data_IF_333963141047
#
_entry.id   IF_333963141047
#
_cell.length_a   1.000
_cell.length_b   1.000
_cell.length_c   1.000
_cell.angle_alpha   90.00
_cell.angle_beta   90.00
_cell.angle_gamma   90.00
#
_symmetry.space_group_name_H-M   'P 1'
#
loop_
_entity.id
_entity.type
_entity.pdbx_description
1 polymer ?
#
# COMPACT_ATOMS: atom_id res chain seq x y z
N UNK A 1 -6.57 13.63 1.79
CA UNK A 1 -5.28 13.97 2.17
C UNK A 1 -4.84 12.61 1.98
N UNK A 2 -3.62 12.29 1.52
CA UNK A 2 -2.90 11.11 1.19
C UNK A 2 -2.54 10.10 2.91
N UNK A 3 -2.65 9.27 2.27
CA UNK A 3 -2.13 8.12 3.78
C UNK A 3 -0.64 7.19 3.04
N UNK A 4 0.61 8.41 3.15
CA UNK A 4 1.49 7.40 2.71
C UNK A 4 1.84 6.16 3.34
N UNK A 5 2.04 5.08 2.38
CA UNK A 5 2.54 3.96 2.70
C UNK A 5 3.58 3.80 2.89
N UNK A 6 4.48 4.61 2.12
CA UNK A 6 6.03 4.72 2.07
C UNK A 6 6.20 3.02 1.12
N UNK A 7 5.29 2.52 0.46
CA UNK A 7 5.89 1.42 -0.83
C UNK A 7 5.61 2.11 -2.08
N UNK A 8 6.99 2.79 -3.09
CA UNK A 8 6.53 3.50 -3.95
C UNK A 8 5.43 2.93 -5.01
N UNK A 9 5.81 1.12 -5.80
CA UNK A 9 4.30 0.81 -6.12
C UNK A 9 3.42 1.38 -5.59
N UNK A 10 2.54 1.67 -4.64
CA UNK A 10 1.57 1.68 -3.67
C UNK A 10 1.26 3.31 -4.23
N UNK A 11 2.29 4.00 -3.37
CA UNK A 11 2.05 5.19 -3.35
C UNK A 11 2.05 6.07 -4.74
N UNK A 12 2.75 5.53 -5.95
CA UNK A 12 2.42 5.72 -7.13
C UNK A 12 1.51 5.40 -7.97
N UNK A 13 0.80 3.90 -7.95
CA UNK A 13 -0.05 3.94 -8.89
C UNK A 13 -1.51 3.25 -7.96
N UNK A 14 -1.55 3.21 -6.73
CA UNK A 14 -2.72 2.33 -6.03
C UNK A 14 -2.73 3.38 -4.87
N UNK A 15 -2.75 4.79 -5.00
CA UNK A 15 -2.28 5.68 -3.71
C UNK A 15 -3.90 5.36 -2.66
N UNK A 16 -4.04 5.64 -1.59
CA UNK A 16 -4.49 5.50 -0.35
C UNK A 16 -4.93 6.77 0.07
N UNK A 17 -6.21 7.24 0.47
CA UNK A 17 -6.31 8.35 0.88
C UNK A 17 -6.73 8.28 2.45
N UNK A 18 -6.10 9.28 3.42
CA UNK A 18 -7.03 9.26 4.46
C UNK A 18 -8.97 8.98 4.64
N UNK A 19 -8.93 7.97 5.15
CA UNK A 19 -10.15 7.63 5.41
C UNK A 19 -10.67 6.66 4.41
N UNK A 20 -10.21 6.46 3.33
CA UNK A 20 -10.56 5.16 2.26
C UNK A 20 -9.90 3.87 2.87
N UNK A 21 -10.76 2.92 2.22
CA UNK A 21 -10.56 1.63 2.09
C UNK A 21 -10.67 0.47 1.11
N UNK A 22 -8.66 0.19 1.41
CA UNK A 22 -8.11 -0.29 0.48
C UNK A 22 -7.87 -2.40 0.84
N UNK A 23 -8.05 -2.94 -0.33
CA UNK A 23 -8.11 -4.50 -0.01
C UNK A 23 -6.55 -4.93 -0.16
N UNK A 24 -6.20 -5.56 0.97
CA UNK A 24 -4.48 -6.19 0.00
C UNK A 24 -5.34 -7.52 -0.30
N UNK A 25 -5.49 -7.91 -1.27
CA UNK A 25 -6.14 -9.17 -1.34
C UNK A 25 -4.68 -9.74 -1.99
N UNK A 26 -4.64 -11.13 -2.14
CA UNK A 26 -3.79 -12.13 -2.52
C UNK A 26 -3.71 -13.73 -1.75
N UNK A 27 -2.48 -14.62 -2.30
CA UNK A 27 -2.45 -15.92 -2.46
C UNK A 27 -1.99 -15.70 -1.10
N UNK A 28 -1.60 -16.97 0.00
CA UNK A 28 -0.96 -17.10 1.11
C UNK A 28 0.54 -16.92 0.56
N UNK A 29 1.76 -16.07 1.58
CA UNK A 29 2.95 -15.68 1.28
C UNK A 29 3.04 -15.02 0.28
N UNK A 30 2.58 -14.22 -0.34
CA UNK A 30 2.47 -12.98 -1.25
C UNK A 30 3.27 -11.74 -0.76
N UNK A 31 3.33 -11.44 0.18
CA UNK A 31 3.41 -10.30 1.20
C UNK A 31 2.61 -9.20 1.98
N UNK A 32 1.53 -9.69 1.79
CA UNK A 32 0.15 -9.33 2.32
C UNK A 32 0.24 -8.44 3.52
N UNK A 33 1.11 -8.81 4.90
CA UNK A 33 0.85 -8.55 6.08
C UNK A 33 2.58 -7.22 5.71
N UNK A 34 3.51 -7.95 4.90
CA UNK A 34 4.63 -6.67 4.96
C UNK A 34 4.01 -5.53 4.30
N UNK A 35 3.21 -5.68 3.38
CA UNK A 35 2.90 -3.73 2.57
C UNK A 35 1.90 -3.31 3.71
N UNK A 36 1.65 -4.28 4.69
CA UNK A 36 0.70 -3.34 6.10
C UNK A 36 1.42 -2.96 7.08
N UNK A 37 2.52 -3.58 7.18
CA UNK A 37 3.57 -2.97 8.38
C UNK A 37 4.39 -2.19 7.91
N UNK A 38 4.64 -2.02 6.87
CA UNK A 38 5.59 -1.01 5.92
C UNK A 38 5.13 0.27 5.97
N UNK A 39 3.73 0.32 5.86
CA UNK A 39 2.33 1.33 5.79
C UNK A 39 2.52 1.75 7.73
N UNK A 40 2.29 0.48 8.29
CA UNK A 40 2.65 1.76 10.03
C UNK A 40 3.98 2.16 10.07
N UNK A 41 5.31 1.29 9.89
CA UNK A 41 5.80 1.87 10.00
C UNK A 41 6.27 3.09 9.41
N UNK A 42 5.77 3.53 8.23
CA UNK A 42 6.00 4.74 7.16
C UNK A 42 5.19 5.63 8.40
N UNK A 43 4.40 5.43 9.32
CA UNK A 43 3.76 6.53 10.10
C UNK A 43 4.17 7.13 11.25
N UNK A 44 5.50 6.77 11.65
CA UNK A 44 6.31 7.40 12.36
C UNK A 44 6.52 8.87 12.21
N UNK A 45 6.35 9.65 13.20
CA UNK A 45 6.09 11.12 13.11
C UNK A 45 5.23 11.75 12.56
N UNK A 46 4.06 10.93 12.06
CA UNK A 46 3.10 11.46 11.52
C UNK A 46 1.57 11.99 11.92
N UNK A 47 1.84 11.61 12.93
CA UNK A 47 0.79 11.69 13.70
C UNK A 47 -0.54 10.54 13.43
N UNK A 48 -0.89 9.67 12.91
CA UNK A 48 -1.61 8.76 12.56
C UNK A 48 -1.40 7.70 13.45
N UNK A 49 -2.62 7.18 14.17
CA UNK A 49 -2.68 5.93 15.53
C UNK A 49 -2.81 4.86 14.06
N UNK A 50 -1.93 3.68 14.48
CA UNK A 50 -2.39 2.19 13.90
C UNK A 50 -3.11 1.61 14.70
N UNK A 51 -3.73 0.48 14.32
CA UNK A 51 -4.61 -0.47 14.48
C UNK A 51 -4.16 -1.88 13.95
N UNK A 52 -3.88 -3.04 14.72
CA UNK A 52 -3.47 -3.81 13.99
C UNK A 52 -4.07 -4.61 14.57
N UNK A 53 -5.15 -5.22 13.81
CA UNK A 53 -5.83 -6.65 14.34
C UNK A 53 -5.79 -8.11 13.53
N UNK A 54 -5.00 -8.44 14.60
CA UNK A 54 -4.61 -10.17 13.63
C UNK A 54 -6.06 -10.75 14.07
N UNK A 55 -6.27 -11.39 13.51
CA UNK A 55 -7.62 -12.80 13.40
C UNK A 55 -7.43 -13.93 12.78
N UNK A 56 -7.59 -15.07 13.97
CA UNK A 56 -7.25 -16.83 13.60
C UNK A 56 -5.52 -16.81 13.10
N UNK A 57 -4.72 -15.51 13.69
CA UNK A 57 -3.14 -15.78 13.43
C UNK A 57 -2.68 -16.32 14.14
N UNK A 58 -1.68 -17.55 14.21
CA UNK A 58 -0.85 -17.92 14.76
C UNK A 58 0.20 -16.83 16.01
N UNK A 59 -0.09 -16.91 17.35
CA UNK A 59 0.48 -16.50 18.06
C UNK A 59 1.90 -15.84 18.35
N UNK A 60 2.53 -17.04 17.70
CA UNK A 60 4.26 -16.96 16.95
C UNK A 60 4.36 -15.25 15.83
N UNK A 61 3.48 -15.82 14.70
CA UNK A 61 2.83 -14.84 13.89
C UNK A 61 3.12 -13.15 14.31
N UNK A 62 1.72 -13.29 15.32
CA UNK A 62 1.72 -11.55 16.13
C UNK A 62 2.92 -11.35 16.98
N UNK A 63 3.31 -12.51 17.40
CA UNK A 63 4.42 -11.67 18.49
C UNK A 63 5.76 -11.23 17.67
N UNK A 64 6.18 -11.85 16.40
CA UNK A 64 6.67 -11.66 15.35
C UNK A 64 6.35 -9.91 14.74
N UNK A 65 5.41 -10.19 14.92
CA UNK A 65 4.77 -8.63 14.01
C UNK A 65 5.02 -7.57 15.21
N UNK A 66 4.57 -7.48 16.19
CA UNK A 66 5.28 -7.10 17.72
C UNK A 66 6.19 -6.85 17.52
N UNK A 67 7.73 -7.98 17.97
CA UNK A 67 8.65 -7.76 17.59
C UNK A 67 9.22 -6.52 16.71
N UNK A 68 8.61 -7.13 15.34
CA UNK A 68 9.38 -5.98 14.04
C UNK A 68 8.78 -4.33 14.56
N UNK A 69 7.45 -4.26 14.79
CA UNK A 69 7.12 -2.82 15.09
C UNK A 69 7.83 -2.15 16.27
N UNK A 70 7.93 -2.83 17.42
CA UNK A 70 9.13 -2.41 18.55
C UNK A 70 10.48 -2.23 17.74
N UNK A 71 11.13 -3.07 17.27
CA UNK A 71 12.41 -2.50 16.40
C UNK A 71 12.41 -1.08 15.55
N UNK A 72 11.59 -1.42 14.94
CA UNK A 72 11.02 0.30 14.52
C UNK A 72 10.80 1.77 14.78
N UNK A 73 10.68 0.80 16.34
CA UNK A 73 9.63 2.51 16.87
C UNK A 73 8.08 2.40 16.79
N UNK A 74 7.34 1.36 15.86
CA UNK A 74 6.25 1.55 15.92
C UNK A 74 4.93 1.25 16.49
N UNK A 75 5.57 0.50 17.61
CA UNK A 75 4.55 0.41 18.63
C UNK A 75 4.12 1.74 19.56
N UNK A 76 4.70 2.64 19.72
CA UNK A 76 4.22 3.76 20.77
C UNK A 76 3.14 4.34 20.12
N UNK A 77 2.83 4.06 19.32
CA UNK A 77 1.40 4.58 18.16
C UNK A 77 0.40 3.45 17.58
N UNK A 78 0.88 2.06 17.84
CA UNK A 78 0.17 1.31 17.44
C UNK A 78 -0.23 0.24 18.54
N UNK A 79 -2.19 0.29 18.43
CA UNK A 79 -2.33 -0.59 19.07
C UNK A 79 -2.47 -2.30 18.09
N UNK A 80 -2.43 -3.11 19.23
CA UNK A 80 -2.23 -5.10 18.63
C UNK A 80 -3.95 -5.38 19.34
N UNK A 81 -4.97 -5.38 18.51
CA UNK A 81 -6.15 -6.57 19.08
C UNK A 81 -5.64 -7.84 18.36
N UNK A 82 -5.65 -8.72 19.33
CA UNK A 82 -5.17 -10.24 18.87
C UNK A 82 -5.94 -11.18 19.47
N UNK A 83 -6.88 -12.07 18.24
CA UNK A 83 -7.69 -12.92 18.10
C UNK A 83 -7.13 -14.24 17.12
N UNK A 84 -6.53 -15.36 18.14
CA UNK A 84 -5.31 -16.11 17.91
C UNK A 84 -6.28 -17.35 17.45
N UNK A 85 -5.45 -18.09 16.32
CA UNK A 85 -5.93 -19.24 15.88
C UNK A 85 -6.58 -20.29 16.86
N UNK A 86 -5.72 -20.32 18.48
CA UNK A 86 -6.39 -20.96 19.57
C UNK A 86 -7.45 -20.27 20.18
N UNK A 87 -7.94 -18.90 20.13
CA UNK A 87 -9.28 -18.60 20.16
C UNK A 87 -10.77 -18.83 20.01
N UNK A 88 -11.79 -18.50 20.50
CA UNK A 88 -12.42 -19.05 20.32
C UNK A 88 -13.75 -18.43 19.16
N UNK A 89 -13.85 -18.94 18.28
CA UNK A 89 -14.93 -18.55 16.92
C UNK A 89 -15.63 -17.11 17.16
N UNK A 90 -16.50 -17.04 18.59
CA UNK A 90 -17.05 -15.58 18.59
C UNK A 90 -15.86 -14.78 19.14
N UNK A 91 -14.99 -14.85 19.43
CA UNK A 91 -13.14 -14.11 19.90
C UNK A 91 -13.01 -13.70 18.15
N UNK A 92 -12.44 -14.17 17.45
CA UNK A 92 -12.04 -14.52 16.01
C UNK A 92 -13.03 -13.32 15.65
N UNK A 93 -14.05 -13.44 15.49
CA UNK A 93 -15.30 -12.86 15.11
C UNK A 93 -15.42 -11.27 15.39
N UNK A 94 -15.27 -10.82 16.74
CA UNK A 94 -15.35 -9.76 17.42
C UNK A 94 -13.84 -8.84 17.21
N UNK A 95 -13.29 -9.44 17.20
CA UNK A 95 -11.84 -8.43 16.91
C UNK A 95 -11.84 -7.81 16.14
N UNK A 96 -12.57 -7.62 14.52
CA UNK A 96 -11.99 -6.79 14.06
C UNK A 96 -13.44 -5.73 14.54
N UNK A 97 -14.35 -5.91 14.93
CA UNK A 97 -15.13 -5.12 15.26
C UNK A 97 -14.89 -4.20 16.71
N UNK A 98 -14.03 -4.95 17.31
CA UNK A 98 -13.34 -4.26 18.80
C UNK A 98 -12.27 -3.33 18.09
N UNK A 99 -11.25 -3.76 17.13
CA UNK A 99 -10.23 -3.10 16.71
C UNK A 99 -11.07 -1.87 15.52
N UNK A 100 -11.95 -1.48 15.02
CA UNK A 100 -12.74 -0.47 14.56
C UNK A 100 -13.28 0.28 15.71
N UNK A 101 -13.91 -0.07 16.58
CA UNK A 101 -14.14 0.47 17.53
C UNK A 101 -13.27 1.46 18.30
N UNK A 102 -11.88 0.89 18.84
CA UNK A 102 -10.92 1.60 19.31
C UNK A 102 -10.28 2.79 17.89
N UNK A 103 -10.19 2.61 16.70
CA UNK A 103 -9.80 3.44 15.59
C UNK A 103 -11.04 4.60 15.86
N UNK A 104 -12.30 4.20 15.84
CA UNK A 104 -13.35 5.52 16.16
C UNK A 104 -13.09 5.94 17.34
N UNK A 105 -12.87 5.81 18.56
CA UNK A 105 -12.83 6.36 19.34
C UNK A 105 -11.59 7.54 19.22
N UNK A 106 -10.20 7.25 18.40
CA UNK A 106 -9.22 8.00 17.80
C UNK A 106 -9.87 8.75 17.03
N UNK A 107 -10.33 8.51 15.98
CA UNK A 107 -11.41 9.67 15.13
C UNK A 107 -12.10 10.74 15.32
N UNK A 108 -13.24 9.58 16.65
CA UNK A 108 -14.22 10.93 17.06
C UNK A 108 -13.63 11.90 17.99
N UNK A 109 -12.33 11.32 19.08
CA UNK A 109 -11.82 12.44 19.81
C UNK A 109 -10.32 13.23 19.68
N UNK A 110 -10.48 14.37 19.94
CA UNK A 110 -9.30 15.12 20.01
C UNK A 110 -8.07 14.54 20.76
N UNK A 111 -6.86 15.09 20.86
CA UNK A 111 -5.88 14.79 21.39
C UNK A 111 -5.85 14.68 23.24
N UNK A 112 -6.43 15.67 23.71
CA UNK A 112 -7.46 15.80 24.97
C UNK A 112 -8.28 14.48 25.52
N UNK A 113 -8.58 13.96 24.80
CA UNK A 113 -9.50 12.96 25.00
C UNK A 113 -11.02 12.81 24.74
N UNK A 114 -11.09 14.72 24.57
CA UNK A 114 -12.71 14.92 24.64
C UNK A 114 -13.30 14.76 23.25
N UNK A 115 -14.74 14.69 22.72
CA UNK A 115 -15.22 14.58 21.28
C UNK A 115 -14.69 15.92 20.44
N UNK A 116 -14.28 15.23 19.29
CA UNK A 116 -14.40 15.66 18.10
C UNK A 116 -14.94 16.90 17.39
N UNK A 117 -14.70 18.15 16.87
CA UNK A 117 -15.69 19.17 16.73
C UNK A 117 -14.59 19.98 15.81
N UNK A 118 -15.14 21.33 14.89
CA UNK A 118 -14.63 22.07 14.53
C UNK A 118 -13.39 22.46 14.80
N UNK A 119 -13.64 22.96 16.60
CA UNK A 119 -11.92 23.34 17.30
C UNK A 119 -11.34 22.58 17.90
N UNK A 120 -11.81 21.11 17.84
CA UNK A 120 -11.16 20.30 19.07
C UNK A 120 -10.64 18.99 17.37
N UNK A 121 -9.82 18.97 16.61
CA UNK A 121 -9.71 18.27 15.61
C UNK A 121 -9.27 16.79 16.43
N UNK A 122 -10.11 16.16 15.36
CA UNK A 122 -10.36 13.93 15.48
C UNK A 122 -8.92 13.72 14.79
N UNK A 123 -8.46 12.85 15.09
CA UNK A 123 -7.41 12.12 14.82
C UNK A 123 -7.14 11.42 13.79
N UNK A 124 -6.19 11.18 13.02
CA UNK A 124 -5.73 10.17 11.80
C UNK A 124 -5.52 9.13 12.44
N UNK A 125 -6.03 7.54 11.78
CA UNK A 125 -6.38 6.58 12.31
C UNK A 125 -5.94 5.39 11.00
N UNK A 126 -5.31 4.48 10.92
CA UNK A 126 -4.96 3.61 9.98
C UNK A 126 -5.18 2.57 10.81
N UNK A 127 -6.52 1.46 10.61
CA UNK A 127 -7.18 0.18 10.90
C UNK A 127 -6.37 -0.93 9.82
N UNK A 128 -5.70 -1.66 10.31
CA UNK A 128 -4.98 -3.32 9.23
C UNK A 128 -6.54 -4.33 9.69
N UNK A 129 -6.66 -4.98 9.60
CA UNK A 129 -7.21 -6.38 9.50
C UNK A 129 -6.42 -8.06 9.00
N UNK A 130 -6.17 -8.29 9.31
CA UNK A 130 -5.04 -9.40 9.41
C UNK A 130 -5.58 -11.01 9.70
N UNK A 131 -6.70 -11.33 8.76
CA UNK A 131 -7.31 -11.69 7.47
C UNK A 131 -8.60 -11.63 7.73
N UNK A 132 -9.85 -10.99 6.58
CA UNK A 132 -11.26 -10.69 7.22
C UNK A 132 -11.93 -12.01 6.57
N UNK A 133 -10.67 -12.93 5.65
CA UNK A 133 -11.24 -14.47 5.33
C UNK A 133 -11.53 -15.31 6.36
N UNK A 134 -10.74 -14.76 7.71
CA UNK A 134 -10.57 -16.12 8.96
C UNK A 134 -11.88 -15.48 9.97
N UNK A 135 -12.06 -14.46 9.47
CA UNK A 135 -13.50 -13.49 10.39
C UNK A 135 -14.35 -14.05 9.59
N UNK A 136 -14.73 -14.28 8.62
CA UNK A 136 -15.82 -14.76 7.84
C UNK A 136 -15.92 -16.30 8.14
N UNK A 137 -14.72 -17.07 8.16
CA UNK A 137 -14.83 -18.50 8.84
C UNK A 137 -15.27 -18.73 9.83
N UNK A 138 -14.67 -17.61 10.45
CA UNK A 138 -15.01 -17.93 12.24
C UNK A 138 -16.62 -17.43 12.47
N UNK A 139 -16.81 -16.38 11.54
CA UNK A 139 -19.03 -16.34 11.61
C UNK A 139 -19.99 -17.42 10.76
N UNK A 140 -19.49 -18.36 9.52
CA UNK A 140 -19.66 -19.22 9.61
C UNK A 140 -19.74 -20.19 10.47
N UNK A 141 -18.36 -20.66 11.08
CA UNK A 141 -18.62 -21.55 12.24
C UNK A 141 -19.79 -21.29 13.14
N UNK A 142 -20.00 -20.17 13.83
CA UNK A 142 -20.82 -19.91 14.74
C UNK A 142 -22.46 -20.04 13.92
N UNK A 143 -22.70 -19.58 12.55
CA UNK A 143 -23.69 -19.86 12.05
C UNK A 143 -24.17 -21.27 11.82
N UNK A 144 -23.46 -21.74 11.59
CA UNK A 144 -23.90 -23.48 11.41
C UNK A 144 -24.08 -23.86 12.59
N UNK A 145 -23.24 -23.83 13.99
CA UNK A 145 -23.35 -24.52 15.14
C UNK A 145 -24.66 -23.65 15.67
N UNK A 146 -25.25 -22.87 15.26
CA UNK A 146 -26.40 -22.33 15.66
C UNK A 146 -27.82 -22.47 14.79
N UNK A 147 -27.14 -23.51 13.94
CA UNK A 147 -28.31 -23.76 12.61
C UNK A 147 -28.87 -23.10 11.76
N UNK A 148 -28.22 -22.08 11.65
CA UNK A 148 -28.67 -20.45 10.57
C UNK A 148 -28.50 -21.21 9.21
N UNK A 149 -29.22 -21.19 8.39
CA UNK A 149 -29.38 -21.99 6.89
C UNK A 149 -28.71 -21.33 6.12
N UNK A 150 -27.41 -22.16 5.83
CA UNK A 150 -26.23 -21.62 5.00
C UNK A 150 -26.54 -21.21 3.67
N UNK A 151 -25.47 -20.24 2.81
CA UNK A 151 -25.55 -20.60 1.60
C UNK A 151 -24.53 -20.16 0.58
N UNK A 152 -23.67 -20.10 -0.35
CA UNK A 152 -22.92 -20.43 -0.93
C UNK A 152 -21.84 -20.55 -0.44
N UNK A 153 -20.95 -21.81 -0.28
CA UNK A 153 -19.52 -22.21 0.68
C UNK A 153 -19.82 -22.14 1.93
N UNK A 154 -21.09 -22.51 2.20
CA UNK A 154 -21.46 -22.68 3.59
C UNK A 154 -22.15 -21.22 4.52
N UNK A 155 -21.63 -20.24 3.98
CA UNK A 155 -21.27 -19.22 4.54
C UNK A 155 -22.80 -18.52 4.76
N UNK A 156 -23.10 -17.67 5.93
CA UNK A 156 -24.81 -17.78 6.08
C UNK A 156 -25.05 -16.18 4.90
N UNK A 157 -26.15 -15.81 5.09
CA UNK A 157 -26.63 -15.24 4.24
C UNK A 157 -26.26 -13.55 3.97
N UNK A 158 -26.00 -13.00 5.50
CA UNK A 158 -25.74 -11.92 6.26
C UNK A 158 -24.18 -11.57 5.80
N UNK A 159 -23.28 -12.82 5.91
CA UNK A 159 -22.03 -12.41 5.26
C UNK A 159 -21.10 -11.02 4.62
N UNK A 160 -21.81 -11.27 3.45
CA UNK A 160 -21.93 -9.71 3.23
C UNK A 160 -22.02 -8.46 4.50
N UNK A 161 -22.93 -8.38 5.00
CA UNK A 161 -23.22 -7.34 6.01
C UNK A 161 -22.58 -7.09 6.71
N UNK A 162 -22.20 -8.29 7.45
CA UNK A 162 -20.82 -8.65 8.60
C UNK A 162 -19.42 -7.11 8.05
N UNK A 163 -19.13 -7.60 6.75
CA UNK A 163 -18.27 -6.72 6.19
C UNK A 163 -18.28 -5.83 5.92
N UNK A 164 -19.52 -5.57 5.46
CA UNK A 164 -19.90 -4.19 4.99
C UNK A 164 -20.34 -2.87 6.04
N UNK A 165 -20.76 -3.76 7.47
CA UNK A 165 -21.15 -2.52 8.37
C UNK A 165 -19.64 -2.31 9.38
N UNK A 166 -18.47 -3.20 8.84
CA UNK A 166 -17.76 -2.95 9.32
C UNK A 166 -16.51 -1.96 8.66
N UNK A 167 -16.84 -2.27 7.20
CA UNK A 167 -15.86 -1.43 6.64
C UNK A 167 -16.33 -0.03 6.01
N UNK A 168 -17.71 0.31 6.22
CA UNK A 168 -18.32 1.84 6.13
C UNK A 168 -18.34 2.31 7.38
N UNK A 169 -17.35 1.97 8.53
CA UNK A 169 -17.30 2.58 9.74
C UNK A 169 -15.80 3.26 9.37
N UNK A 170 -15.03 3.24 8.31
CA UNK A 170 -14.07 3.49 7.36
C UNK A 170 -14.22 4.79 6.98
N UNK A 171 -14.41 5.90 7.55
CA UNK A 171 -14.23 7.41 6.58
C UNK A 171 -13.25 8.39 7.00
N UNK A 172 -13.33 9.83 6.24
CA UNK A 172 -13.07 10.70 6.42
C UNK A 172 -14.13 12.15 7.27
N UNK A 173 -14.07 12.23 8.53
CA UNK A 173 -15.34 13.24 8.63
C UNK A 173 -14.96 14.58 8.03
N UNK A 174 -16.66 14.93 8.24
CA UNK A 174 -16.71 16.66 8.00
C UNK A 174 -15.82 17.61 8.80
N UNK A 175 -15.63 19.01 8.36
CA UNK A 175 -15.00 19.71 9.21
C UNK A 175 -15.85 20.07 10.60
N UNK A 176 -17.32 20.12 10.83
CA UNK A 176 -17.97 20.10 11.80
C UNK A 176 -17.59 19.42 13.00
N UNK A 177 -17.03 17.59 12.03
CA UNK A 177 -16.57 16.99 13.53
C UNK A 177 -15.97 16.77 13.79
N UNK A 178 -14.42 17.75 13.24
CA UNK A 178 -13.24 17.68 13.64
C UNK A 178 -12.41 17.30 12.53
N UNK A 179 -12.73 17.06 11.54
CA UNK A 179 -12.08 16.37 10.22
C UNK A 179 -11.08 15.27 10.60
N UNK A 180 -11.30 14.38 11.56
CA UNK A 180 -10.85 12.97 11.89
C UNK A 180 -11.07 12.13 10.97
N UNK A 181 -9.94 10.63 10.88
CA UNK A 181 -9.88 9.94 9.74
C UNK A 181 -9.87 8.20 10.30
N UNK A 182 -10.53 7.26 9.34
CA UNK A 182 -10.07 6.47 9.86
C UNK A 182 -9.98 5.80 8.29
N UNK A 183 -8.65 5.07 8.16
CA UNK A 183 -8.48 4.64 6.78
C UNK A 183 -8.09 2.53 7.24
N UNK A 184 -8.89 2.37 6.13
CA UNK A 184 -8.66 0.73 6.64
C UNK A 184 -8.12 -0.16 5.26
N UNK A 185 -7.31 -1.05 5.94
CA UNK A 185 -6.17 -1.93 5.09
C UNK A 185 -6.92 -3.22 5.05
N UNK A 186 -8.07 -4.06 4.78
CA UNK A 186 -8.55 -5.30 5.07
C UNK A 186 -7.33 -6.06 4.13
N UNK A 187 -7.02 -7.38 4.63
CA UNK A 187 -6.64 -8.33 3.97
C UNK A 187 -7.62 -9.62 3.84
N UNK A 188 -7.47 -9.99 2.47
CA UNK A 188 -7.94 -11.09 2.15
C UNK A 188 -6.81 -12.07 2.00
N UNK A 189 -6.91 -13.07 2.11
CA UNK A 189 -6.27 -14.40 1.46
C UNK A 189 -7.35 -15.32 0.55
N UNK A 190 -6.45 -15.32 -0.79
CA UNK A 190 -7.11 -15.90 -1.99
C UNK A 190 -6.96 -17.21 -1.87
N UNK A 191 -7.80 -18.45 -2.73
CA UNK A 191 -7.19 -19.75 -2.89
C UNK A 191 -6.66 -19.56 -4.13
N UNK A 192 -5.41 -20.05 -4.24
CA UNK A 192 -5.04 -20.01 -5.69
C UNK A 192 -5.06 -19.03 -6.80
N UNK A 193 -4.91 -17.40 -6.16
CA UNK A 193 -5.33 -16.55 -6.89
C UNK A 193 -6.89 -16.28 -7.40
N UNK A 194 -8.33 -17.25 -6.81
CA UNK A 194 -9.42 -17.11 -7.33
C UNK A 194 -9.92 -15.97 -6.23
N UNK A 195 -10.03 -15.08 -7.13
CA UNK A 195 -10.63 -13.98 -7.03
C UNK A 195 -12.45 -13.69 -7.49
N UNK A 196 -12.80 -14.92 -7.77
CA UNK A 196 -14.25 -15.31 -7.86
C UNK A 196 -14.96 -16.01 -6.60
N UNK A 197 -14.30 -16.41 -5.31
CA UNK A 197 -14.75 -16.73 -4.45
C UNK A 197 -15.58 -16.08 -3.72
N UNK A 198 -16.34 -16.27 -2.95
CA UNK A 198 -17.17 -15.51 -2.44
C UNK A 198 -16.89 -14.47 -1.52
N UNK A 199 -16.21 -14.54 -0.73
CA UNK A 199 -15.37 -13.91 0.77
C UNK A 199 -14.88 -12.44 -0.72
N UNK A 200 -13.66 -13.04 -1.11
CA UNK A 200 -13.07 -11.74 -2.47
C UNK A 200 -14.18 -10.99 -3.04
N UNK A 201 -14.93 -11.95 -3.57
CA UNK A 201 -16.22 -10.93 -4.27
C UNK A 201 -16.96 -9.83 -3.64
N UNK A 202 -17.36 -10.27 -2.74
CA UNK A 202 -17.94 -8.87 -1.68
C UNK A 202 -17.10 -8.53 -1.19
N UNK A 203 -16.07 -8.72 -0.44
CA UNK A 203 -15.03 -7.47 -0.07
C UNK A 203 -14.70 -6.43 -1.11
N UNK A 204 -14.18 -6.58 -2.49
CA UNK A 204 -14.13 -6.02 -3.66
C UNK A 204 -15.05 -5.29 -4.01
N UNK A 205 -16.56 -5.52 -3.51
CA UNK A 205 -17.24 -4.44 -4.05
C UNK A 205 -17.32 -3.56 -2.86
N UNK A 206 -16.69 -3.97 -1.46
CA UNK A 206 -17.51 -3.03 -0.45
C UNK A 206 -16.26 -1.94 -0.36
N UNK A 207 -14.75 -2.30 -0.38
CA UNK A 207 -13.70 -1.50 -0.50
C UNK A 207 -13.68 -0.51 -1.87
N UNK A 208 -12.97 0.74 -1.81
CA UNK A 208 -12.58 1.62 -2.19
C UNK A 208 -11.69 1.46 -3.22
N UNK A 209 -11.00 0.41 -3.12
CA UNK A 209 -10.17 -0.22 -4.12
C UNK A 209 -9.40 -1.26 -3.63
N UNK A 210 -8.25 -2.33 -4.83
CA UNK A 210 -7.48 -3.39 -4.49
C UNK A 210 -6.50 -2.73 -4.52
N UNK A 211 -5.23 -4.18 -3.59
CA UNK A 211 -4.09 -4.09 -4.12
C UNK A 211 -3.91 -5.47 -4.01
N UNK A 212 -3.50 -6.19 -5.61
CA UNK A 212 -3.62 -7.65 -5.99
C UNK A 212 -2.83 -8.28 -6.02
N UNK A 213 -2.34 -9.16 -4.69
CA UNK A 213 -0.73 -9.59 -4.79
C UNK A 213 -0.58 -11.01 -5.83
N UNK A 214 -0.16 -11.10 -6.57
CA UNK A 214 0.02 -12.84 -7.50
C UNK A 214 1.49 -13.21 -6.99
N UNK A 215 1.47 -14.54 -6.60
CA UNK A 215 2.38 -15.40 -6.36
C UNK A 215 3.83 -15.54 -7.44
N UNK A 216 3.17 -15.21 -8.89
CA UNK A 216 3.79 -15.45 -9.90
C UNK A 216 4.97 -14.22 -9.78
N UNK A 217 4.43 -12.99 -10.08
CA UNK A 217 5.31 -12.12 -9.44
C UNK A 217 5.70 -12.22 -8.63
N UNK A 218 5.68 -12.61 -7.24
CA UNK A 218 6.67 -12.91 -6.38
C UNK A 218 7.78 -13.83 -6.35
N UNK A 219 7.74 -14.61 -6.79
CA UNK A 219 8.70 -16.22 -7.60
C UNK A 219 9.56 -15.67 -8.65
N UNK A 220 9.07 -14.53 -9.51
CA UNK A 220 10.31 -13.66 -10.51
C UNK A 220 11.18 -12.65 -10.05
N UNK A 221 10.37 -12.38 -8.36
CA UNK A 221 11.21 -11.33 -7.85
C UNK A 221 11.04 -10.30 -7.86
N UNK A 222 9.87 -9.81 -8.36
CA UNK A 222 8.96 -8.58 -8.07
C UNK A 222 8.61 -8.42 -6.69
N UNK A 223 8.96 -7.68 -6.29
CA UNK A 223 8.54 -7.08 -4.85
C UNK A 223 8.36 -6.00 -3.98
N UNK A 224 7.12 -5.44 -3.66
CA UNK A 224 6.25 -6.04 -3.80
C UNK A 224 5.39 -6.67 -4.99
N UNK A 225 4.92 -7.73 -4.55
CA UNK A 225 4.22 -8.71 -5.95
C UNK A 225 2.77 -8.01 -6.84
N UNK A 226 2.97 -6.52 -7.30
CA UNK A 226 1.63 -5.99 -7.36
C UNK A 226 1.41 -6.28 -8.75
N UNK A 227 0.23 -6.74 -9.17
CA UNK A 227 -0.55 -6.87 -10.17
C UNK A 227 -1.34 -5.24 -10.55
N UNK A 228 -0.40 -4.73 -11.41
CA UNK A 228 -0.87 -3.13 -11.79
C UNK A 228 -2.37 -3.36 -12.82
N UNK A 229 -2.25 -4.14 -13.59
CA UNK A 229 -4.00 -4.15 -14.60
C UNK A 229 -4.90 -4.62 -13.71
N UNK A 230 -4.71 -5.56 -12.45
CA UNK A 230 -5.82 -6.00 -11.42
C UNK A 230 -6.25 -4.83 -10.40
N UNK A 231 -5.19 -4.21 -9.99
CA UNK A 231 -5.44 -3.12 -8.90
C UNK A 231 -5.76 -1.79 -9.27
N UNK A 232 -6.67 -1.36 -8.55
CA UNK A 232 -7.51 -0.29 -8.49
C UNK A 232 -7.17 0.45 -6.94
N UNK A 233 -7.16 2.07 -7.39
CA UNK A 233 -7.60 2.91 -6.35
C UNK A 233 -8.69 3.55 -6.81
N UNK A 234 -10.14 4.08 -6.38
CA UNK A 234 -11.41 4.45 -6.83
C UNK A 234 -11.19 5.93 -6.68
N UNK A 235 -10.38 6.23 -5.47
CA UNK A 235 -10.36 7.42 -5.41
C UNK A 235 -9.23 8.40 -6.09
N UNK A 236 -8.08 7.64 -6.43
CA UNK A 236 -7.07 7.74 -7.68
C UNK A 236 -6.24 8.95 -7.69
N UNK A 237 -5.60 10.03 -8.35
CA UNK A 237 -5.21 10.88 -7.64
C UNK A 237 -5.36 12.00 -6.88
N UNK A 238 -6.67 11.64 -6.27
CA UNK A 238 -7.39 12.88 -5.37
C UNK A 238 -5.96 12.34 -3.77
N UNK A 239 -5.56 11.63 -4.08
CA UNK A 239 -5.06 10.63 -2.62
C UNK A 239 -3.56 10.46 -3.11
N UNK A 240 -3.38 11.76 -4.11
CA UNK A 240 -1.49 12.13 -4.07
C UNK A 240 -1.44 13.62 -3.98
N UNK A 241 -0.49 13.62 -3.10
CA UNK A 241 0.45 15.33 -3.35
C UNK A 241 0.72 15.51 -4.81
N UNK A 242 0.55 16.73 -4.94
CA UNK A 242 0.70 17.30 -6.12
C UNK A 242 1.89 16.54 -6.97
N UNK A 243 3.24 16.52 -6.16
CA UNK A 243 4.00 16.36 -6.89
C UNK A 243 4.28 14.71 -7.32
N UNK A 244 3.55 14.12 -6.97
CA UNK A 244 3.17 12.71 -7.01
C UNK A 244 2.40 12.68 -7.73
N UNK A 245 1.69 13.14 -8.42
CA UNK A 245 0.50 12.91 -9.46
C UNK A 245 1.48 13.75 -10.40
N UNK A 246 2.44 14.56 -10.78
CA UNK A 246 2.81 15.20 -11.95
C UNK A 246 4.01 14.52 -12.03
N UNK A 247 4.66 13.22 -11.38
CA UNK A 247 5.69 12.38 -12.32
C UNK A 247 5.53 10.56 -12.24
N UNK A 248 4.04 10.20 -11.66
CA UNK A 248 3.59 9.56 -11.66
C UNK A 248 2.04 9.22 -12.31
N UNK A 249 1.75 10.20 -13.34
CA UNK A 249 0.42 10.30 -13.70
C UNK A 249 0.11 9.36 -14.97
N UNK A 250 1.15 9.27 -15.46
CA UNK A 250 1.43 7.93 -16.47
C UNK A 250 1.77 6.80 -15.89
N UNK A 251 2.20 6.18 -15.12
CA UNK A 251 3.01 5.30 -14.62
C UNK A 251 2.10 3.75 -14.59
N UNK A 252 0.84 4.01 -14.49
CA UNK A 252 0.18 2.90 -14.22
C UNK A 252 -0.26 2.65 -15.54
N UNK A 253 -0.62 3.54 -16.50
CA UNK A 253 -0.42 2.92 -18.09
C UNK A 253 0.02 2.69 -18.54
N UNK A 254 1.03 3.48 -18.61
CA UNK A 254 2.46 2.95 -19.30
C UNK A 254 3.13 1.49 -18.93
N UNK A 255 2.93 0.82 -17.14
CA UNK A 255 3.42 0.09 -17.14
C UNK A 255 1.82 -1.11 -17.17
N UNK A 256 0.89 -1.24 -17.04
CA UNK A 256 -0.33 -1.82 -18.09
C UNK A 256 0.06 -2.30 -19.30
N UNK A 257 0.36 -1.49 -20.31
CA UNK A 257 0.72 -1.71 -21.61
C UNK A 257 1.59 -2.43 -21.85
N UNK A 258 2.84 -1.98 -20.88
CA UNK A 258 4.34 -3.10 -21.15
C UNK A 258 3.35 -4.49 -20.69
N UNK A 259 2.92 -4.67 -19.72
CA UNK A 259 2.30 -5.97 -19.76
C UNK A 259 2.15 -6.59 -20.35
N UNK A 260 1.11 -5.92 -21.10
CA UNK A 260 0.21 -6.34 -22.23
C UNK A 260 1.09 -6.87 -23.55
N UNK A 261 1.73 -5.90 -24.23
CA UNK A 261 3.36 -5.97 -25.05
C UNK A 261 4.34 -7.43 -24.78
N UNK A 262 4.37 -7.25 -23.86
CA UNK A 262 5.17 -8.20 -22.67
C UNK A 262 4.77 -9.88 -23.07
N UNK A 263 3.81 -10.01 -23.24
CA UNK A 263 2.75 -11.28 -23.44
C UNK A 263 2.93 -11.58 -25.02
N UNK A 264 2.97 -10.32 -25.84
CA UNK A 264 3.10 -10.43 -27.44
C UNK A 264 4.10 -10.55 -27.81
N UNK A 265 5.07 -10.12 -26.96
CA UNK A 265 6.51 -10.39 -27.70
C UNK A 265 6.89 -11.76 -26.93
N UNK A 266 6.27 -12.15 -26.47
CA UNK A 266 6.82 -13.84 -26.20
C UNK A 266 6.51 -14.26 -27.71
N UNK A 267 5.77 -14.06 -28.47
CA UNK A 267 4.63 -14.99 -29.80
C UNK A 267 6.10 -14.20 -30.54
N UNK A 268 6.27 -12.89 -31.14
CA UNK A 268 6.33 -12.21 -32.48
C UNK A 268 8.12 -12.26 -32.22
N UNK A 269 8.92 -12.78 -33.76
CA UNK A 269 10.03 -12.68 -34.18
C UNK A 269 10.62 -11.00 -33.77
N UNK A 270 9.67 -9.94 -34.61
CA UNK A 270 10.32 -9.06 -34.93
C UNK A 270 9.28 -7.70 -34.22
N UNK A 271 9.56 -6.76 -33.53
CA UNK A 271 9.00 -5.89 -32.32
C UNK A 271 9.57 -4.46 -33.18
N UNK A 272 8.55 -3.94 -33.47
CA UNK A 272 9.44 -2.58 -34.15
C UNK A 272 9.60 -1.86 -33.02
N UNK A 273 10.43 -0.35 -33.82
CA UNK A 273 11.28 0.19 -32.39
C UNK A 273 10.70 0.87 -31.66
N UNK A 274 9.22 1.15 -31.82
CA UNK A 274 8.36 1.90 -30.64
C UNK A 274 7.96 0.84 -29.44
N UNK A 275 7.53 -0.64 -30.02
CA UNK A 275 7.29 -1.65 -29.25
C UNK A 275 8.66 -2.11 -28.19
N UNK A 276 9.92 -2.20 -28.90
CA UNK A 276 11.32 -2.09 -28.16
C UNK A 276 11.41 -1.46 -26.98
N UNK A 277 11.12 0.22 -27.25
CA UNK A 277 11.27 1.11 -26.34
C UNK A 277 10.40 0.96 -25.44
N UNK A 278 9.09 0.84 -25.27
CA UNK A 278 8.45 0.31 -24.97
C UNK A 278 8.49 -1.31 -23.55
N UNK A 279 9.20 -1.78 -24.26
CA UNK A 279 9.36 -3.27 -23.22
C UNK A 279 10.62 -2.42 -22.56
N UNK A 280 11.77 -2.16 -23.61
CA UNK A 280 12.56 -1.46 -22.68
C UNK A 280 12.58 -0.55 -21.35
N UNK A 281 11.66 0.46 -21.57
CA UNK A 281 11.48 1.48 -20.67
C UNK A 281 10.44 0.51 -19.34
N UNK A 282 10.11 -0.49 -19.72
CA UNK A 282 9.01 -1.02 -18.70
C UNK A 282 9.30 -2.19 -17.56
N UNK A 283 10.69 -3.08 -18.28
CA UNK A 283 11.53 -3.62 -17.41
C UNK A 283 12.14 -2.64 -16.34
N UNK A 284 12.83 -1.44 -16.62
CA UNK A 284 13.45 -0.78 -15.67
C UNK A 284 12.45 -0.34 -15.22
N UNK A 285 10.85 0.04 -15.52
CA UNK A 285 10.47 1.07 -14.22
C UNK A 285 9.81 -0.37 -13.66
N UNK A 286 9.63 -1.49 -13.64
CA UNK A 286 9.25 -2.78 -12.84
C UNK A 286 10.73 -2.50 -11.97
N UNK A 287 11.97 -2.61 -12.60
CA UNK A 287 12.79 -2.78 -11.62
C UNK A 287 13.01 -1.45 -10.16
N UNK A 288 12.72 -0.62 -10.94
CA UNK A 288 12.60 0.96 -10.17
C UNK A 288 11.81 0.64 -8.88
N UNK A 289 10.42 0.32 -8.96
CA UNK A 289 9.49 -0.34 -8.16
C UNK A 289 10.04 -1.65 -7.22
N UNK A 290 10.75 -2.47 -7.46
CA UNK A 290 11.25 -3.25 -6.47
C UNK A 290 11.47 -2.60 -5.26
N UNK A 291 11.11 -3.31 -3.82
CA UNK A 291 11.44 -2.28 -2.41
C UNK A 291 12.04 -3.86 -1.61
N UNK A 292 12.68 -3.44 -1.01
CA UNK A 292 12.69 -4.42 0.34
C UNK A 292 11.60 -4.31 1.28
N UNK A 293 11.85 -5.15 2.16
CA UNK A 293 10.39 -5.25 3.08
C UNK A 293 11.13 -4.37 4.36
N UNK A 294 10.69 -3.53 5.08
CA UNK A 294 10.83 -3.33 5.99
C UNK A 294 11.28 -1.96 5.82
N UNK A 295 11.67 -1.35 4.70
CA UNK A 295 12.20 -0.48 4.65
C UNK A 295 11.70 0.58 3.30
N UNK A 296 10.39 1.49 4.35
CA UNK A 296 9.92 2.43 3.58
C UNK A 296 10.34 3.57 3.28
N UNK A 297 10.24 4.19 1.92
CA UNK A 297 10.38 5.16 1.38
C UNK A 297 9.79 6.56 1.25
N UNK A 298 10.23 7.88 2.20
CA UNK A 298 10.05 8.95 2.17
C UNK A 298 9.09 9.36 0.89
N UNK A 299 8.28 10.11 0.79
CA UNK A 299 7.07 10.23 -0.46
C UNK A 299 8.53 11.44 -1.43
N UNK A 300 9.18 12.58 -0.66
CA UNK A 300 10.50 13.48 -1.63
C UNK A 300 11.32 12.10 -2.45
N UNK A 301 11.17 11.21 -1.63
CA UNK A 301 12.38 10.52 -2.63
C UNK A 301 11.86 9.53 -2.86
N UNK A 302 10.50 9.05 -3.24
CA UNK A 302 9.89 8.16 -3.98
C UNK A 302 9.44 9.46 -5.25
N UNK A 303 9.00 10.63 -5.40
CA UNK A 303 9.32 11.38 -6.18
C UNK A 303 10.40 11.54 -6.84
N UNK A 304 11.35 11.82 -6.54
CA UNK A 304 12.87 11.59 -7.27
C UNK A 304 12.72 10.50 -8.09
N UNK A 305 13.00 9.29 -7.42
CA UNK A 305 12.72 7.67 -7.53
C UNK A 305 12.20 7.85 -8.65
N UNK A 306 10.94 8.11 -9.51
CA UNK A 306 10.00 7.68 -10.16
C UNK A 306 9.89 9.10 -10.99
N UNK A 307 10.75 10.36 -11.14
CA UNK A 307 10.54 11.40 -11.75
C UNK A 307 12.16 10.79 -12.82
N UNK A 308 12.94 10.06 -11.93
CA UNK A 308 14.12 9.53 -13.13
C UNK A 308 13.41 8.52 -14.06
N UNK A 309 12.30 7.55 -13.37
CA UNK A 309 12.39 6.81 -14.05
C UNK A 309 10.99 7.31 -15.28
N UNK A 310 10.53 8.40 -14.86
CA UNK A 310 9.22 8.39 -15.99
C UNK A 310 9.48 9.60 -17.09
N UNK A 311 10.98 10.33 -16.46
CA UNK A 311 11.59 11.11 -17.56
C UNK A 311 12.60 10.25 -18.34
N UNK A 312 12.64 9.50 -18.68
CA UNK A 312 13.96 8.25 -19.27
C UNK A 312 14.96 8.39 -18.64
N UNK A 313 15.73 8.90 -17.61
CA UNK A 313 16.89 9.29 -17.17
C UNK A 313 17.62 7.96 -17.03
N UNK A 314 16.68 6.74 -16.77
CA UNK A 314 17.24 5.46 -16.34
C UNK A 314 17.00 4.62 -18.18
N UNK A 315 16.83 4.86 -18.87
CA UNK A 315 16.12 4.14 -20.28
C UNK A 315 17.70 3.87 -20.79
N UNK A 316 18.95 4.17 -20.70
CA UNK A 316 20.51 3.62 -20.61
C UNK A 316 20.96 2.63 -19.73
N UNK A 317 20.67 2.74 -18.37
CA UNK A 317 21.18 1.92 -17.42
C UNK A 317 20.42 0.50 -17.62
N UNK A 318 21.58 -0.59 -17.33
CA UNK A 318 21.21 -1.67 -17.24
C UNK A 318 20.07 -2.23 -16.25
N UNK A 319 19.15 -3.12 -16.33
CA UNK A 319 18.37 -3.66 -15.95
C UNK A 319 18.64 -4.23 -14.16
N UNK A 320 19.49 -4.82 -14.53
CA UNK A 320 20.44 -5.23 -13.13
C UNK A 320 20.99 -4.15 -12.68
N UNK A 321 21.17 -2.92 -12.55
CA UNK A 321 21.69 -1.73 -11.96
C UNK A 321 20.98 -0.28 -11.33
N UNK A 322 19.15 -1.05 -11.61
CA UNK A 322 18.43 -0.14 -11.48
C UNK A 322 18.14 0.13 -9.99
N UNK A 323 18.50 -0.76 -9.37
CA UNK A 323 18.52 -0.42 -7.99
C UNK A 323 19.11 0.32 -7.11
N UNK A 324 20.43 -0.49 -7.51
CA UNK A 324 21.70 0.08 -7.19
C UNK A 324 21.75 1.60 -7.56
N UNK A 325 21.98 2.08 -8.53
CA UNK A 325 20.91 3.29 -9.47
C UNK A 325 19.95 4.44 -8.43
N UNK A 326 18.91 3.69 -8.27
CA UNK A 326 17.63 4.56 -7.77
C UNK A 326 18.35 4.81 -6.13
N UNK A 327 19.00 3.49 -5.16
CA UNK A 327 19.13 3.76 -4.12
C UNK A 327 20.83 4.93 -3.76
N UNK A 328 21.69 4.85 -4.71
CA UNK A 328 22.70 5.91 -4.80
C UNK A 328 22.27 7.19 -4.90
N UNK A 329 21.14 7.11 -5.94
CA UNK A 329 20.63 8.90 -6.44
C UNK A 329 20.16 9.32 -5.52
N UNK A 330 19.47 8.37 -4.36
CA UNK A 330 18.54 9.15 -3.30
C UNK A 330 19.84 9.50 -2.34
N UNK A 331 20.87 9.00 -2.14
CA UNK A 331 21.87 8.98 -0.90
C UNK A 331 22.95 10.34 -1.37
N UNK A 332 22.82 10.24 -2.87
CA UNK A 332 23.63 11.79 -3.81
C UNK A 332 22.74 12.99 -3.32
N UNK A 333 21.36 12.65 -3.98
CA UNK A 333 20.47 13.99 -3.64
C UNK A 333 20.77 14.25 -1.90
N UNK A 334 20.66 13.41 -1.16
CA UNK A 334 20.13 13.69 0.43
C UNK A 334 21.58 14.24 0.97
N UNK A 335 22.32 13.96 0.46
CA UNK A 335 24.18 14.52 0.23
C UNK A 335 24.51 15.74 0.04
N UNK A 336 24.22 16.36 -1.11
CA UNK A 336 24.31 17.17 -2.00
C UNK A 336 23.13 18.01 -1.94
N UNK A 337 22.15 17.69 -1.90
CA UNK A 337 20.89 18.55 -2.61
C UNK A 337 19.50 18.29 -1.48
N UNK A 338 20.07 18.33 -0.17
CA UNK A 338 19.08 18.03 0.93
C UNK A 338 17.91 19.34 0.71
N UNK A 339 18.30 20.67 0.30
CA UNK A 339 17.04 21.75 0.18
C UNK A 339 15.69 21.24 -0.76
N UNK A 340 16.91 20.44 -1.60
CA UNK A 340 15.35 20.35 -3.26
C UNK A 340 14.41 19.08 -2.67
N UNK A 341 14.98 17.83 -1.48
CA UNK A 341 13.90 17.29 -0.98
C UNK A 341 12.79 18.30 0.02
N UNK A 342 13.51 18.78 0.98
CA UNK A 342 13.10 19.79 2.03
C UNK A 342 11.72 20.59 1.36
N UNK A 343 12.14 21.02 -0.36
CA UNK A 343 11.47 21.53 -0.79
C UNK A 343 10.46 21.26 -1.80
N UNK A 344 10.30 19.77 -2.14
CA UNK A 344 9.39 18.97 -2.53
C UNK A 344 8.31 18.55 -1.16
N UNK A 345 8.77 18.55 0.12
CA UNK A 345 8.12 17.97 1.50
C UNK A 345 7.37 19.44 1.34
N UNK A 346 7.62 20.49 1.22
CA UNK A 346 7.21 21.59 1.84
C UNK A 346 5.88 22.16 0.93
N UNK A 347 5.92 22.17 -0.61
CA UNK A 347 5.36 22.63 -1.01
C UNK A 347 4.27 21.56 -1.78
N UNK A 348 4.52 20.44 -1.88
CA UNK A 348 4.17 19.33 -2.60
C UNK A 348 3.70 18.98 -3.83
N UNK A 349 4.26 20.19 -4.42
CA UNK A 349 4.94 19.97 -5.89
C UNK A 349 5.88 20.35 -6.57
N UNK A 350 6.25 20.04 -7.46
CA UNK A 350 7.24 20.12 -8.41
C UNK A 350 7.21 21.29 -9.36
N UNK A 351 7.77 22.52 -8.74
CA UNK A 351 8.01 23.53 -10.12
C UNK A 351 8.89 23.58 -10.69
N UNK A 352 8.97 24.32 -11.76
CA UNK A 352 9.89 24.54 -13.04
C UNK A 352 11.30 24.38 -12.31
N UNK A 353 11.58 25.11 -11.56
CA UNK A 353 12.93 25.32 -11.05
C UNK A 353 13.18 24.06 -10.29
N UNK A 354 12.34 23.66 -9.42
CA UNK A 354 12.65 22.05 -8.74
C UNK A 354 12.85 21.18 -9.94
N UNK A 355 11.94 20.92 -10.74
CA UNK A 355 12.34 20.15 -12.10
C UNK A 355 13.63 20.45 -12.71
N UNK A 356 14.14 21.52 -13.02
CA UNK A 356 15.53 21.63 -13.63
C UNK A 356 16.41 21.13 -12.62
N UNK A 357 16.71 21.85 -11.61
CA UNK A 357 17.32 21.55 -10.49
C UNK A 357 17.09 19.61 -10.49
N UNK A 358 15.76 18.87 -10.08
CA UNK A 358 16.40 17.48 -10.07
C UNK A 358 17.02 17.04 -11.71
N UNK A 359 16.65 17.34 -12.70
CA UNK A 359 17.18 16.93 -13.97
C UNK A 359 18.87 17.10 -13.61
N UNK A 360 19.26 18.45 -13.63
CA UNK A 360 20.76 18.44 -13.60
C UNK A 360 21.65 17.36 -12.15
N UNK A 361 20.41 17.28 -11.02
CA UNK A 361 21.40 16.35 -9.79
C UNK A 361 21.61 14.85 -10.82
N UNK A 362 19.96 14.57 -11.35
CA UNK A 362 20.22 13.02 -11.93
C UNK A 362 21.12 13.10 -13.09
N UNK A 363 21.41 14.01 -13.74
CA UNK A 363 22.25 14.25 -15.01
C UNK A 363 24.17 13.89 -14.31
N UNK A 364 24.25 14.54 -13.01
CA UNK A 364 25.19 14.69 -12.50
C UNK A 364 25.58 13.59 -12.18
N UNK A 365 24.77 12.77 -10.79
CA UNK A 365 24.93 11.49 -10.84
C UNK A 365 25.13 10.36 -11.74
N UNK A 366 24.29 10.32 -13.09
CA UNK A 366 24.66 9.31 -14.11
C UNK A 366 26.04 9.16 -14.03
N UNK A 367 26.53 10.46 -14.25
CA UNK A 367 28.05 10.89 -14.91
C UNK A 367 28.65 9.60 -13.80
N UNK A 368 28.72 10.21 -12.39
CA UNK A 368 29.57 9.44 -11.19
C UNK A 368 29.23 7.83 -11.99
N UNK A 369 27.60 7.61 -11.78
CA UNK A 369 27.93 6.18 -11.66
C UNK A 369 27.75 5.06 -12.76
N UNK A 370 28.52 6.09 -14.12
CA UNK A 370 28.48 5.39 -15.01
C UNK A 370 30.12 5.48 -15.34
N UNK A 371 30.97 6.14 -14.29
CA UNK A 371 32.49 6.11 -14.27
C UNK A 371 33.00 4.96 -13.76
N UNK A 372 31.74 4.21 -12.89
CA UNK A 372 32.35 3.12 -12.36
C UNK A 372 32.44 1.56 -12.38
N UNK A 373 32.24 1.50 -13.94
CA UNK A 373 31.91 -0.01 -14.54
C UNK A 373 33.54 0.28 -15.59
N UNK A 374 34.48 1.11 -15.25
CA UNK A 374 35.85 1.16 -15.54
C UNK A 374 36.71 0.57 -14.96
N UNK A 375 37.26 -0.30 -13.53
CA UNK A 375 37.45 -1.36 -13.20
C UNK A 375 37.36 -2.62 -13.14
#
# INVERSE_FOLDING_TARGET
>A
EPMQTGVMAVDAMIPIGRGQRELIIGDRQTGKTAIAIDTIINQKGKGVICVYVAIGQKASTVAGVVETLAQYGAMDYTVIVSATAADSAPLQYLAPMSGVAIGEYFMYTGEDGKPASKDNPGRAVLCVYDDLSKQAVAYRQMSLTLRRPPGREAYPGDVFYLHSRLLERAVKLSEENGSGSLTALPIIETQAGDVSAYIPTNVISITDGQIFLQSDLFFQGIRPAINVGISVSRVGGAAQIKAMKQVAGSMRLDLASFRELAAFAQFGSDLDKATQQTLSRGERLVELLKQGRYIPMPVEQQVVAIFAGTQGFIDDIAVDKIQAFRDGLIEFIQGGYGDLLSTIAAEKAISDDSKAALSAAIEEYKKIFGTGDEE
#
